data_IF_763538810959
#
_entry.id   IF_763538810959
#
_cell.length_a   1.000
_cell.length_b   1.000
_cell.length_c   1.000
_cell.angle_alpha   90.00
_cell.angle_beta   90.00
_cell.angle_gamma   90.00
#
_symmetry.space_group_name_H-M   'P 1'
#
loop_
_entity.id
_entity.type
_entity.pdbx_description
1 polymer ?
#
# COMPACT_ATOMS: atom_id res chain seq x y z
N UNK A 1 10.40 10.09 -1.64
CA UNK A 1 9.58 9.00 -1.59
C UNK A 1 10.46 7.56 -2.10
N UNK A 2 10.64 6.87 -1.63
CA UNK A 2 11.39 6.06 -1.74
C UNK A 2 10.59 5.19 -2.05
N UNK A 3 11.03 3.97 -2.99
CA UNK A 3 10.62 2.80 -3.66
C UNK A 3 11.09 1.16 -3.35
N UNK A 4 10.87 0.73 -2.99
CA UNK A 4 11.64 -0.71 -2.63
C UNK A 4 11.36 -1.52 -2.55
N UNK A 5 11.78 -2.76 -3.50
CA UNK A 5 10.97 -4.50 -4.09
C UNK A 5 11.57 -4.65 -2.45
N UNK A 6 9.86 -5.90 -2.32
CA UNK A 6 9.81 -6.74 -1.20
C UNK A 6 10.44 -8.50 -1.62
N UNK A 7 10.67 -9.54 -0.48
CA UNK A 7 10.57 -10.53 -0.93
C UNK A 7 9.80 -11.25 -1.80
N UNK A 8 8.80 -10.87 -2.11
CA UNK A 8 7.33 -11.36 -2.82
C UNK A 8 7.59 -10.15 -3.88
N UNK A 9 7.56 -11.20 -5.79
CA UNK A 9 7.53 -10.40 -6.35
C UNK A 9 6.11 -10.03 -6.79
N UNK A 10 6.13 -8.47 -7.51
CA UNK A 10 5.19 -7.73 -7.27
C UNK A 10 4.75 -6.73 -6.54
N UNK A 11 5.53 -7.19 -5.22
CA UNK A 11 5.15 -5.83 -3.94
C UNK A 11 5.99 -4.82 -3.50
N UNK A 12 5.64 -4.06 -3.60
CA UNK A 12 6.47 -3.12 -3.99
C UNK A 12 6.60 -2.21 -2.11
N UNK A 13 7.43 -1.76 -1.56
CA UNK A 13 7.18 -0.93 -0.39
C UNK A 13 7.41 0.90 -0.57
N UNK A 14 6.22 1.07 -0.38
CA UNK A 14 6.43 2.78 -0.54
C UNK A 14 6.45 3.55 0.32
N UNK A 15 7.70 4.02 0.82
CA UNK A 15 8.18 4.90 2.33
C UNK A 15 7.95 6.97 1.52
N UNK A 16 6.88 7.25 2.15
CA UNK A 16 6.80 8.56 1.70
C UNK A 16 7.64 9.78 2.41
N UNK A 17 8.01 10.56 2.39
CA UNK A 17 8.59 11.64 2.82
C UNK A 17 7.29 12.01 3.82
N UNK A 18 8.25 12.45 5.61
CA UNK A 18 7.62 12.74 6.16
C UNK A 18 7.92 14.41 7.14
N UNK A 19 7.38 15.41 7.02
CA UNK A 19 7.70 16.27 7.80
C UNK A 19 7.16 16.85 8.89
N UNK A 20 7.86 17.41 9.72
CA UNK A 20 7.67 17.37 11.03
C UNK A 20 7.85 18.43 11.56
N UNK A 21 7.24 19.14 12.37
CA UNK A 21 6.96 20.49 13.37
C UNK A 21 6.67 20.19 14.61
N UNK A 22 6.26 21.72 15.22
CA UNK A 22 5.80 21.41 16.29
C UNK A 22 4.09 21.31 16.52
N UNK A 23 3.58 21.37 15.45
CA UNK A 23 2.03 21.32 15.11
C UNK A 23 2.18 19.93 14.81
N UNK A 24 2.62 18.76 14.40
CA UNK A 24 2.56 17.85 14.24
C UNK A 24 3.23 16.94 13.16
N UNK A 25 3.12 16.12 11.94
CA UNK A 25 3.47 16.22 10.92
C UNK A 25 2.76 16.42 9.59
N UNK A 26 3.52 16.51 8.08
CA UNK A 26 2.80 16.38 7.07
C UNK A 26 3.77 15.42 6.19
N UNK A 27 2.59 14.74 5.47
CA UNK A 27 3.13 13.72 4.10
C UNK A 27 2.06 14.18 3.33
N UNK A 28 2.84 13.86 1.95
CA UNK A 28 2.21 13.43 0.86
C UNK A 28 2.32 11.95 0.74
N UNK A 29 0.50 11.27 0.14
CA UNK A 29 0.63 9.74 0.47
C UNK A 29 0.64 9.76 -0.87
N UNK A 30 0.30 10.39 -1.93
CA UNK A 30 -0.04 9.89 -3.23
C UNK A 30 -0.11 11.50 -4.32
N UNK A 31 1.23 11.06 -5.00
CA UNK A 31 1.07 12.58 -6.36
C UNK A 31 1.73 11.54 -7.75
N UNK A 32 0.41 11.78 -8.70
CA UNK A 32 0.42 10.89 -9.78
C UNK A 32 1.79 11.24 -10.18
N UNK A 33 2.34 12.41 -10.38
CA UNK A 33 3.36 12.61 -11.20
C UNK A 33 4.68 12.24 -10.96
N UNK A 34 4.54 11.79 -9.27
CA UNK A 34 5.61 11.12 -8.59
C UNK A 34 5.43 9.69 -8.89
N UNK A 35 4.61 9.51 -8.82
CA UNK A 35 3.95 7.84 -9.01
C UNK A 35 4.69 7.39 -10.15
N UNK A 36 4.20 8.33 -11.34
CA UNK A 36 4.62 7.92 -12.62
C UNK A 36 6.19 8.33 -13.07
N UNK A 37 6.99 8.77 -12.44
CA UNK A 37 8.14 8.95 -12.41
C UNK A 37 9.39 7.55 -11.64
N UNK A 38 8.46 7.07 -10.56
CA UNK A 38 8.68 5.78 -10.27
C UNK A 38 8.33 4.60 -11.44
N UNK A 39 7.85 4.90 -12.25
CA UNK A 39 7.10 3.48 -12.56
C UNK A 39 6.01 2.90 -12.05
N UNK A 40 5.09 3.55 -11.11
CA UNK A 40 4.07 2.86 -10.27
C UNK A 40 2.83 3.39 -10.88
N UNK A 41 1.62 2.94 -10.98
CA UNK A 41 0.66 3.06 -11.47
C UNK A 41 -0.18 4.46 -10.86
N UNK A 42 -0.67 5.17 -11.70
CA UNK A 42 -1.54 6.15 -11.38
C UNK A 42 -2.90 6.22 -11.34
N UNK A 43 -3.57 5.80 -12.07
CA UNK A 43 -4.99 5.43 -12.51
C UNK A 43 -5.92 5.09 -11.54
N UNK A 44 -5.91 5.07 -10.35
CA UNK A 44 -6.98 4.74 -9.23
C UNK A 44 -8.20 5.03 -9.16
N UNK A 45 -9.22 3.84 -9.48
CA UNK A 45 -10.36 4.29 -9.74
C UNK A 45 -11.20 4.31 -8.70
N UNK A 46 -10.66 3.34 -7.31
CA UNK A 46 -11.60 3.19 -6.49
C UNK A 46 -9.97 3.46 -4.68
N UNK A 47 -11.25 3.84 -4.11
CA UNK A 47 -10.74 4.77 -2.41
C UNK A 47 -11.62 4.11 -1.54
N UNK A 48 -11.48 2.94 -0.78
CA UNK A 48 -11.89 2.30 0.76
C UNK A 48 -11.02 2.36 1.84
N UNK A 49 -11.60 3.20 2.97
CA UNK A 49 -11.19 2.73 4.35
C UNK A 49 -12.21 2.35 4.93
N UNK A 50 -11.33 0.88 5.26
CA UNK A 50 -12.07 -0.02 6.82
C UNK A 50 -11.08 0.23 7.88
N UNK A 51 -12.11 0.36 8.95
CA UNK A 51 -11.53 -0.03 10.49
C UNK A 51 -12.08 -1.14 10.87
N UNK A 52 -11.14 -2.37 11.56
CA UNK A 52 -11.62 -3.27 12.21
C UNK A 52 -11.84 -2.93 13.69
N UNK A 53 -11.85 -3.56 14.72
CA UNK A 53 -12.32 -3.36 15.84
C UNK A 53 -10.96 -4.71 16.89
N UNK A 54 -10.37 -4.23 17.94
CA UNK A 54 -9.66 -5.49 18.17
C UNK A 54 -10.24 -6.50 17.86
N UNK A 55 -9.16 -7.53 18.16
CA UNK A 55 -8.70 -9.17 17.70
C UNK A 55 -9.22 -9.45 16.34
N UNK A 56 -10.09 -8.44 15.54
CA UNK A 56 -11.09 -8.65 13.91
C UNK A 56 -9.87 -9.29 12.96
N UNK A 57 -9.87 -10.48 12.41
CA UNK A 57 -9.00 -11.26 10.78
C UNK A 57 -9.96 -10.90 10.04
N UNK A 58 -9.65 -9.99 9.00
CA UNK A 58 -10.19 -10.24 7.75
C UNK A 58 -8.99 -10.88 6.79
N UNK A 59 -9.78 -11.77 6.16
CA UNK A 59 -8.80 -12.81 4.95
C UNK A 59 -9.35 -14.04 5.10
N UNK A 60 -9.29 -14.92 3.96
CA UNK A 60 -7.98 -14.55 2.84
C UNK A 60 -9.13 -14.18 1.63
N UNK A 61 -8.49 -13.34 1.34
CA UNK A 61 -9.53 -12.58 -0.39
C UNK A 61 -8.38 -12.87 -1.12
N UNK A 62 -8.79 -13.50 -2.78
CA UNK A 62 -8.35 -13.41 -4.03
C UNK A 62 -9.02 -12.87 -4.55
N UNK A 63 -8.51 -12.59 -5.90
CA UNK A 63 -9.47 -12.59 -7.01
C UNK A 63 -9.00 -13.34 -8.17
N UNK A 64 -9.74 -14.32 -9.32
CA UNK A 64 -9.32 -14.73 -10.34
C UNK A 64 -9.25 -14.36 -11.99
N UNK A 65 -10.82 -13.73 -11.37
CA UNK A 65 -10.99 -13.49 -13.06
C UNK A 65 -10.19 -12.15 -13.40
N UNK A 66 -10.59 -10.97 -12.58
CA UNK A 66 -9.92 -9.58 -12.69
C UNK A 66 -9.23 -9.39 -10.98
N UNK A 67 -7.64 -9.59 -11.52
CA UNK A 67 -6.88 -9.13 -10.28
C UNK A 67 -6.98 -7.86 -10.17
N UNK A 68 -6.76 -6.87 -9.20
CA UNK A 68 -7.05 -5.87 -8.42
C UNK A 68 -5.54 -5.27 -8.48
N UNK A 69 -4.87 -4.49 -9.03
CA UNK A 69 -3.42 -3.84 -8.05
C UNK A 69 -4.40 -3.16 -6.78
N UNK A 70 -3.80 -3.02 -5.90
CA UNK A 70 -3.58 -1.89 -4.67
C UNK A 70 -2.87 -1.47 -4.28
N UNK A 71 -3.00 -0.05 -3.42
CA UNK A 71 -2.33 0.76 -2.94
C UNK A 71 -2.42 0.79 -1.53
N UNK A 72 -1.71 0.62 -0.68
CA UNK A 72 -2.67 -0.24 0.72
C UNK A 72 -1.54 0.64 1.69
N UNK A 73 -2.30 1.59 2.77
CA UNK A 73 -1.67 2.20 4.06
C UNK A 73 -2.56 1.87 5.07
N UNK A 74 -1.91 2.02 6.02
CA UNK A 74 -2.05 1.96 7.60
C UNK A 74 -2.21 3.54 8.08
N UNK A 75 -3.14 3.76 8.48
CA UNK A 75 -3.73 5.49 9.28
C UNK A 75 -2.95 5.29 10.57
N UNK A 76 -3.76 4.46 11.71
CA UNK A 76 -3.48 4.43 12.69
C UNK A 76 -3.58 2.42 12.89
N UNK A 77 -2.31 1.88 13.90
CA UNK A 77 -2.30 0.59 14.20
C UNK A 77 -0.83 0.10 13.10
N UNK A 78 -0.18 -1.10 13.69
CA UNK A 78 0.51 -1.63 12.86
C UNK A 78 -0.27 -2.97 11.89
N UNK A 79 0.26 -2.58 10.85
CA UNK A 79 -0.15 -3.88 9.90
C UNK A 79 0.73 -4.63 9.18
N UNK A 80 0.78 -5.99 9.23
CA UNK A 80 1.44 -7.07 8.68
C UNK A 80 0.82 -7.77 7.69
N UNK A 81 0.83 -7.77 6.53
CA UNK A 81 0.49 -8.37 5.50
C UNK A 81 1.00 -9.51 5.09
N UNK A 82 0.28 -10.88 5.15
CA UNK A 82 1.28 -12.04 4.71
C UNK A 82 0.56 -12.39 2.79
N UNK A 83 1.20 -12.76 2.02
CA UNK A 83 0.27 -12.79 0.64
C UNK A 83 0.83 -14.31 0.31
N UNK A 84 0.06 -15.22 0.44
CA UNK A 84 0.41 -16.71 -0.33
C UNK A 84 -0.08 -16.31 -2.14
N UNK A 85 1.74 -16.66 -2.52
CA UNK A 85 1.45 -16.56 -4.16
C UNK A 85 1.16 -17.72 -4.70
N UNK A 86 -0.18 -17.75 -5.35
CA UNK A 86 -0.81 -18.84 -6.05
C UNK A 86 -0.10 -18.20 -7.26
N UNK A 87 0.57 -19.26 -8.45
CA UNK A 87 1.09 -18.81 -9.40
C UNK A 87 0.52 -18.42 -10.69
N UNK A 88 -0.03 -17.14 -11.02
CA UNK A 88 -0.93 -15.97 -11.67
C UNK A 88 -0.99 -14.79 -11.61
N UNK A 89 -0.36 -13.95 -12.58
CA UNK A 89 -0.64 -12.80 -12.29
C UNK A 89 0.30 -12.07 -11.89
N UNK A 90 0.77 -11.10 -12.06
CA UNK A 90 1.50 -9.79 -11.26
C UNK A 90 1.03 -8.77 -10.79
N UNK A 91 0.44 -8.82 -9.45
CA UNK A 91 -0.58 -7.61 -8.97
C UNK A 91 0.56 -6.96 -8.04
N UNK A 92 0.16 -5.34 -8.82
CA UNK A 92 0.91 -4.59 -8.16
C UNK A 92 0.27 -4.31 -6.78
N UNK A 93 0.86 -4.46 -5.83
CA UNK A 93 0.33 -4.35 -4.41
C UNK A 93 1.62 -3.54 -4.00
N UNK A 94 0.98 -2.39 -3.63
CA UNK A 94 1.99 -1.32 -3.20
C UNK A 94 1.61 -1.18 -1.48
N UNK A 95 2.25 -1.95 -0.44
CA UNK A 95 2.28 -1.48 0.82
C UNK A 95 2.70 -0.21 1.23
N UNK A 96 2.40 0.96 1.52
CA UNK A 96 2.56 2.03 2.32
C UNK A 96 2.58 1.57 3.76
N UNK A 97 4.04 2.04 4.36
CA UNK A 97 4.15 2.13 6.08
C UNK A 97 4.10 3.37 6.34
N UNK A 98 2.79 3.63 6.75
CA UNK A 98 3.07 4.88 7.65
C UNK A 98 4.01 5.12 8.69
N UNK A 99 5.25 5.59 9.09
CA UNK A 99 6.04 5.37 9.83
C UNK A 99 5.13 6.44 11.24
N UNK A 100 4.81 5.93 11.99
CA UNK A 100 4.73 6.83 13.23
C UNK A 100 6.05 6.82 13.55
#
# INVERSE_FOLDING_TARGET
MKVEATALPGVLRITPSVFRDDRGFFLEWFNAGAFAAAGLPTAFVQDNHSRSAAGVVRGLHYQLVQPQGKLVRVIEAKFSTSQSTSDAVPELSACGKACT
#
